data_IF_042053374983
#
_entry.id   IF_042053374983
#
_cell.length_a   1.000
_cell.length_b   1.000
_cell.length_c   1.000
_cell.angle_alpha   90.00
_cell.angle_beta   90.00
_cell.angle_gamma   90.00
#
_symmetry.space_group_name_H-M   'P 1'
#
loop_
_entity.id
_entity.type
_entity.pdbx_description
1 polymer ?
#
# COMPACT_ATOMS: atom_id res chain seq x y z
N UNK A 1 18.78 1.01 8.45
CA UNK A 1 18.44 0.19 9.41
C UNK A 1 16.36 0.17 8.99
N UNK A 2 16.58 -1.18 8.77
CA UNK A 2 14.82 -1.43 8.25
C UNK A 2 13.93 -1.39 9.66
N UNK A 3 12.70 -1.18 9.01
CA UNK A 3 11.75 -0.62 10.58
C UNK A 3 10.30 -1.27 10.18
N UNK A 4 9.74 -2.08 10.88
CA UNK A 4 8.38 -2.98 10.75
C UNK A 4 7.14 -2.14 10.96
N UNK A 5 6.09 -2.31 10.13
CA UNK A 5 5.22 -1.55 10.09
C UNK A 5 4.00 -2.25 9.91
N UNK A 6 2.63 -1.89 10.29
CA UNK A 6 1.93 -2.44 10.12
C UNK A 6 0.31 -1.32 9.51
N UNK A 7 -0.39 -2.15 8.44
CA UNK A 7 -1.87 -0.96 8.00
C UNK A 7 -2.50 -0.95 9.19
N UNK A 8 -3.41 0.60 9.60
CA UNK A 8 -4.18 0.98 10.41
C UNK A 8 -5.41 -0.17 10.94
N UNK A 9 -6.25 -0.51 9.44
CA UNK A 9 -7.21 -1.17 9.57
C UNK A 9 -7.55 -2.16 10.72
N UNK A 10 -8.85 -1.72 11.63
CA UNK A 10 -8.96 -2.89 12.49
C UNK A 10 -8.26 -2.48 13.99
N UNK A 11 -7.81 -1.76 14.35
CA UNK A 11 -7.14 -1.59 15.42
C UNK A 11 -7.20 -0.14 16.16
N UNK A 12 -6.48 1.03 15.12
CA UNK A 12 -6.64 2.45 14.81
C UNK A 12 -8.00 3.33 15.36
N UNK A 13 -8.15 4.00 16.07
CA UNK A 13 -9.20 4.37 16.37
C UNK A 13 -8.48 6.24 16.21
N UNK A 14 -9.15 6.84 15.48
CA UNK A 14 -9.42 8.14 15.01
C UNK A 14 -9.74 9.21 16.63
N UNK A 15 -10.47 8.78 17.30
CA UNK A 15 -10.37 9.54 18.21
C UNK A 15 -9.96 9.14 19.44
N UNK A 16 -9.49 8.50 19.32
CA UNK A 16 -7.88 7.93 20.53
C UNK A 16 -6.89 7.59 19.70
N UNK A 17 -6.20 8.49 18.99
CA UNK A 17 -4.79 8.34 18.42
C UNK A 17 -3.82 7.83 18.50
N UNK A 18 -3.83 8.76 20.35
CA UNK A 18 -2.43 8.76 20.90
C UNK A 18 -2.82 6.90 21.16
N UNK A 19 -3.26 6.48 21.69
CA UNK A 19 -3.70 5.15 22.84
C UNK A 19 -3.52 4.59 21.60
N UNK A 20 -4.05 4.44 20.32
CA UNK A 20 -3.59 3.46 19.35
C UNK A 20 -2.35 3.40 18.89
N UNK A 21 -1.74 4.20 18.80
CA UNK A 21 -0.30 4.22 18.72
C UNK A 21 1.32 3.89 19.66
N UNK A 22 0.32 3.93 21.11
CA UNK A 22 0.85 3.33 22.18
C UNK A 22 0.72 1.91 22.01
N UNK A 23 -0.52 1.42 21.98
CA UNK A 23 -0.76 -0.29 21.78
C UNK A 23 0.09 -0.59 20.29
N UNK A 24 -0.17 -0.04 19.45
CA UNK A 24 0.48 -0.48 18.00
C UNK A 24 1.88 -0.56 18.34
N UNK A 25 2.90 0.19 18.97
CA UNK A 25 4.60 0.11 19.54
C UNK A 25 4.46 -0.61 20.70
N UNK A 26 3.23 -0.87 21.62
CA UNK A 26 3.56 -2.13 22.54
C UNK A 26 3.80 -3.45 22.23
N UNK A 27 3.00 -3.47 20.88
CA UNK A 27 3.17 -4.74 19.85
C UNK A 27 4.32 -5.24 19.37
N UNK A 28 5.55 -3.93 19.05
CA UNK A 28 6.68 -3.98 18.41
C UNK A 28 6.48 -3.08 17.09
N UNK A 29 5.92 -2.72 16.33
CA UNK A 29 6.02 -2.08 15.14
C UNK A 29 6.51 -0.48 15.34
N UNK A 30 7.04 -0.43 14.31
CA UNK A 30 7.84 0.98 14.80
C UNK A 30 7.02 2.08 13.87
N UNK A 31 6.25 1.57 12.63
CA UNK A 31 5.96 2.31 11.71
C UNK A 31 4.32 1.67 11.40
N UNK A 32 3.58 2.74 10.96
CA UNK A 32 2.13 2.64 10.10
C UNK A 32 1.73 2.66 8.47
N UNK A 33 1.15 2.28 7.74
CA UNK A 33 0.62 2.38 6.95
C UNK A 33 -0.82 2.65 6.92
N UNK A 34 -0.85 4.30 7.09
CA UNK A 34 -2.75 4.97 7.37
C UNK A 34 -3.53 4.76 6.22
N UNK A 35 -4.46 3.79 6.26
CA UNK A 35 -5.87 3.51 5.69
C UNK A 35 -6.57 4.62 5.35
N UNK A 36 -6.23 5.57 4.54
CA UNK A 36 -7.17 6.93 4.44
C UNK A 36 -8.37 6.24 3.32
N UNK A 37 -8.22 5.87 2.76
CA UNK A 37 -9.29 4.81 1.57
C UNK A 37 -10.89 4.23 2.47
N UNK A 38 -11.47 4.40 4.00
CA UNK A 38 -11.90 4.09 4.73
C UNK A 38 -12.84 5.26 4.68
N UNK A 39 -12.38 6.42 4.57
CA UNK A 39 -12.92 7.68 4.24
C UNK A 39 -13.67 8.30 3.06
N UNK A 40 -13.33 7.44 2.01
CA UNK A 40 -14.13 7.18 0.93
C UNK A 40 -14.51 5.91 -0.22
N UNK A 41 -15.38 5.67 -0.09
CA UNK A 41 -15.50 4.26 -0.88
C UNK A 41 -16.44 4.74 -1.83
N UNK A 42 -15.80 4.68 -3.47
CA UNK A 42 -16.12 5.22 -4.96
C UNK A 42 -17.31 4.33 -5.38
N UNK A 43 -17.00 3.14 -5.14
CA UNK A 43 -17.76 1.51 -5.71
C UNK A 43 -19.17 2.14 -5.73
N UNK A 44 -20.12 2.33 -4.17
CA UNK A 44 -21.54 3.25 -4.43
C UNK A 44 -21.88 3.97 -5.12
N UNK A 45 -20.96 4.99 -5.26
CA UNK A 45 -20.93 6.54 -6.18
C UNK A 45 -21.34 6.14 -7.28
N UNK A 46 -20.30 5.12 -7.93
CA UNK A 46 -20.07 4.59 -9.03
C UNK A 46 -21.18 4.01 -9.81
N UNK A 47 -21.57 3.40 -9.09
CA UNK A 47 -23.17 2.16 -9.23
C UNK A 47 -24.33 3.12 -9.07
N UNK A 48 -24.46 4.38 -8.27
CA UNK A 48 -25.39 5.02 -8.21
C UNK A 48 -25.79 6.41 -9.05
N UNK A 49 -24.46 6.55 -9.43
CA UNK A 49 -24.20 7.62 -10.67
C UNK A 49 -24.31 8.97 -9.34
N UNK A 50 -24.22 8.84 -8.14
CA UNK A 50 -24.51 10.30 -6.90
C UNK A 50 -23.14 10.37 -6.09
N UNK A 51 -22.10 10.99 -6.24
CA UNK A 51 -21.07 11.57 -5.17
C UNK A 51 -22.04 12.04 -4.24
N UNK A 52 -21.93 11.27 -2.96
CA UNK A 52 -22.27 11.54 -1.68
C UNK A 52 -21.08 12.11 -0.68
N UNK A 53 -21.50 12.59 0.33
CA UNK A 53 -20.58 13.75 0.75
C UNK A 53 -19.82 12.38 1.93
N UNK A 54 -18.31 13.09 1.39
CA UNK A 54 -16.92 11.92 2.46
C UNK A 54 -16.89 12.95 3.52
N UNK A 55 -15.20 12.83 4.07
CA UNK A 55 -14.38 13.26 4.20
C UNK A 55 -13.48 14.41 3.70
N UNK A 56 -13.51 14.04 2.46
CA UNK A 56 -13.23 14.74 1.20
C UNK A 56 -13.43 16.07 0.64
N UNK A 57 -14.65 16.33 1.36
CA UNK A 57 -15.62 17.50 0.77
C UNK A 57 -14.86 18.44 2.11
N UNK A 58 -13.99 18.43 3.20
CA UNK A 58 -13.59 19.36 3.43
C UNK A 58 -12.44 19.95 2.95
N UNK A 59 -11.90 21.31 3.21
CA UNK A 59 -11.18 22.34 2.58
C UNK A 59 -9.74 21.57 3.53
N UNK A 60 -8.73 21.46 2.87
CA UNK A 60 -7.16 21.09 2.91
C UNK A 60 -6.98 21.71 4.33
N UNK A 61 -6.86 22.71 5.01
CA UNK A 61 -6.92 23.37 6.43
C UNK A 61 -8.00 22.27 7.13
N UNK A 62 -9.13 22.01 6.94
CA UNK A 62 -9.93 21.68 8.20
C UNK A 62 -9.66 19.93 7.92
N UNK A 63 -9.14 19.71 6.98
CA UNK A 63 -8.41 17.89 6.88
C UNK A 63 -7.12 18.46 6.91
N UNK A 64 -5.91 19.29 7.36
CA UNK A 64 -5.20 18.81 8.05
C UNK A 64 -5.50 18.95 9.51
N UNK A 65 -6.07 19.61 9.73
CA UNK A 65 -6.61 20.00 11.76
C UNK A 65 -7.79 18.70 12.25
N UNK A 66 -8.32 18.02 11.44
CA UNK A 66 -8.23 16.72 11.68
C UNK A 66 -7.90 15.32 11.65
N UNK A 67 -6.80 15.60 10.91
CA UNK A 67 -5.32 14.72 10.90
C UNK A 67 -4.84 15.16 11.91
N UNK A 68 -4.55 16.03 12.46
CA UNK A 68 -3.72 16.78 13.63
C UNK A 68 -3.79 15.57 14.80
N UNK A 69 -4.78 14.63 15.14
CA UNK A 69 -4.07 13.98 16.06
C UNK A 69 -3.30 12.53 15.78
N UNK A 70 -3.47 12.15 14.45
CA UNK A 70 -2.28 10.79 13.80
C UNK A 70 -1.01 11.40 14.33
N UNK A 71 -0.48 12.70 13.85
CA UNK A 71 0.51 13.46 13.66
C UNK A 71 1.51 13.44 14.92
N UNK A 72 0.23 14.07 16.05
CA UNK A 72 0.81 14.30 17.68
C UNK A 72 1.03 12.61 17.97
N UNK A 73 0.58 11.54 17.71
CA UNK A 73 0.29 10.40 18.55
C UNK A 73 1.50 10.09 17.49
N UNK A 74 1.65 10.07 15.94
CA UNK A 74 3.50 9.62 15.88
C UNK A 74 4.54 10.25 16.65
N UNK A 75 4.69 11.75 16.61
CA UNK A 75 5.49 12.49 17.31
C UNK A 75 5.40 11.97 18.55
N UNK A 76 5.10 11.82 19.61
CA UNK A 76 4.86 11.55 20.61
C UNK A 76 4.99 10.02 20.60
N UNK A 77 4.65 9.01 19.95
CA UNK A 77 5.28 7.31 20.04
C UNK A 77 6.54 7.24 19.61
N UNK A 78 6.96 8.34 18.42
CA UNK A 78 7.99 7.63 17.56
C UNK A 78 7.64 6.72 16.59
N UNK A 79 6.36 6.21 16.61
CA UNK A 79 5.88 5.09 15.32
C UNK A 79 5.60 6.49 13.97
N UNK A 80 6.32 6.13 13.08
CA UNK A 80 6.36 7.01 12.20
C UNK A 80 5.02 6.40 11.29
N UNK A 81 4.42 7.16 10.23
CA UNK A 81 3.47 7.10 9.30
C UNK A 81 4.03 6.78 8.15
N UNK A 82 4.98 6.03 7.40
CA UNK A 82 5.70 5.01 6.62
C UNK A 82 5.36 5.20 5.12
N UNK A 83 4.02 5.34 5.30
CA UNK A 83 2.81 5.20 3.99
C UNK A 83 1.13 5.59 3.82
N UNK A 84 0.55 5.83 3.67
CA UNK A 84 -0.62 5.57 3.20
C UNK A 84 -1.77 5.26 1.98
N UNK A 85 -2.71 4.74 2.19
CA UNK A 85 -3.60 3.99 1.07
C UNK A 85 -4.85 4.95 0.89
N UNK A 86 -4.31 5.48 -0.46
CA UNK A 86 -5.65 6.18 -0.81
C UNK A 86 -6.74 5.57 -1.28
N UNK A 87 -8.11 6.19 -1.53
CA UNK A 87 -9.36 5.82 -1.44
C UNK A 87 -8.82 4.55 -2.89
N UNK A 88 -9.44 3.62 -2.45
CA UNK A 88 -10.41 2.62 -4.61
C UNK A 88 -10.93 2.49 -4.33
N UNK A 89 -11.79 2.37 -5.78
CA UNK A 89 -10.90 1.85 -6.96
C UNK A 89 -10.72 3.42 -7.06
N UNK A 90 -9.66 3.89 -8.06
CA UNK A 90 -8.71 5.17 -8.00
C UNK A 90 -9.41 5.94 -9.37
N UNK A 91 -10.13 4.98 -10.29
CA UNK A 91 -10.87 5.56 -11.87
C UNK A 91 -12.01 4.50 -11.88
N UNK A 92 -13.09 5.29 -12.89
CA UNK A 92 -14.00 3.99 -13.27
C UNK A 92 -14.71 4.88 -14.63
N UNK A 93 -14.10 3.56 -16.05
CA UNK A 93 -14.60 4.49 -17.34
C UNK A 93 -16.08 4.87 -17.18
N UNK A 94 -16.10 6.55 -18.01
CA UNK A 94 -17.34 7.18 -18.42
C UNK A 94 -18.07 7.97 -17.14
N UNK A 95 -16.99 8.20 -16.08
CA UNK A 95 -17.67 8.66 -14.72
C UNK A 95 -16.78 9.69 -14.62
N UNK A 96 -17.20 10.46 -15.52
CA UNK A 96 -16.11 11.81 -15.29
C UNK A 96 -16.35 12.31 -14.01
N UNK A 97 -17.00 13.10 -13.47
CA UNK A 97 -17.65 14.01 -12.65
C UNK A 97 -16.89 12.82 -11.09
N UNK A 98 -17.03 11.53 -10.89
CA UNK A 98 -16.38 11.21 -10.32
C UNK A 98 -15.09 11.08 -10.47
N UNK A 99 -14.82 10.82 -11.24
CA UNK A 99 -13.15 11.22 -11.50
C UNK A 99 -12.74 12.22 -11.46
N UNK A 100 -13.13 13.50 -11.44
CA UNK A 100 -12.72 14.74 -11.23
C UNK A 100 -12.94 14.81 -9.73
N UNK A 101 -13.37 14.00 -8.98
CA UNK A 101 -13.81 14.21 -7.31
C UNK A 101 -12.56 13.32 -6.40
N UNK A 102 -12.69 12.19 -7.75
CA UNK A 102 -11.24 11.27 -6.76
C UNK A 102 -9.80 11.78 -7.27
N UNK A 103 -9.81 12.84 -8.07
CA UNK A 103 -8.66 13.56 -7.92
C UNK A 103 -8.21 14.43 -7.42
N UNK A 104 -9.42 15.51 -6.98
CA UNK A 104 -9.29 16.20 -6.01
C UNK A 104 -9.34 15.45 -4.46
N UNK A 105 -9.76 14.38 -4.20
CA UNK A 105 -9.18 13.52 -2.94
C UNK A 105 -7.95 13.23 -2.99
N UNK A 106 -7.33 12.75 -4.26
CA UNK A 106 -5.67 12.49 -4.21
C UNK A 106 -4.99 13.67 -3.89
N UNK A 107 -5.08 15.10 -4.38
CA UNK A 107 -4.49 16.00 -3.94
C UNK A 107 -4.58 16.40 -2.15
N UNK A 108 -5.51 15.89 -1.81
CA UNK A 108 -5.63 16.41 -0.54
C UNK A 108 -5.14 15.35 0.52
N UNK A 109 -4.61 13.96 -0.27
CA UNK A 109 -3.97 12.84 0.31
C UNK A 109 -2.58 13.21 0.79
N UNK A 110 -2.31 13.89 -0.65
CA UNK A 110 -0.41 14.20 -0.86
C UNK A 110 -0.20 15.80 0.31
N UNK A 111 -1.71 16.50 0.29
CA UNK A 111 -1.45 17.95 1.73
C UNK A 111 -1.23 17.04 3.12
N UNK A 112 -1.78 16.05 3.07
CA UNK A 112 -1.92 15.09 4.76
C UNK A 112 -0.58 14.47 4.75
N UNK A 113 0.03 13.64 3.39
CA UNK A 113 0.70 12.92 3.52
C UNK A 113 2.25 14.41 3.88
N UNK A 114 2.01 15.39 3.33
CA UNK A 114 3.33 16.06 3.44
C UNK A 114 3.08 17.15 5.08
N UNK A 115 1.79 16.89 6.09
CA UNK A 115 1.60 17.44 7.05
C UNK A 115 2.35 16.56 7.69
N UNK A 116 1.71 15.18 7.61
CA UNK A 116 2.19 14.23 8.51
C UNK A 116 3.15 13.63 8.29
N UNK A 117 4.28 13.86 7.74
CA UNK A 117 5.31 13.69 6.83
C UNK A 117 6.20 11.84 6.57
N UNK A 118 4.78 11.83 5.64
CA UNK A 118 4.39 10.86 5.18
C UNK A 118 5.06 10.15 3.76
N UNK A 119 6.02 9.53 3.61
CA UNK A 119 6.64 9.76 2.11
C UNK A 119 5.97 9.29 0.85
N UNK A 120 5.16 8.54 1.40
CA UNK A 120 4.65 7.61 0.05
C UNK A 120 3.11 7.57 0.07
N UNK A 121 2.28 8.02 -0.94
CA UNK A 121 1.05 7.42 -1.10
C UNK A 121 0.31 6.14 -2.09
N UNK A 122 -0.19 4.87 -1.72
CA UNK A 122 -0.60 4.25 -2.49
C UNK A 122 -1.82 4.59 -3.43
N UNK A 123 -1.94 4.81 -4.70
CA UNK A 123 -2.44 4.83 -5.44
C UNK A 123 -2.71 3.63 -6.38
N UNK A 124 -3.50 3.07 -6.71
CA UNK A 124 -3.88 1.46 -7.43
C UNK A 124 -3.67 2.09 -8.61
N UNK A 125 -3.40 1.18 -9.87
CA UNK A 125 -3.77 1.32 -11.51
C UNK A 125 -5.02 1.18 -11.56
N UNK A 126 -5.58 1.82 -12.52
CA UNK A 126 -6.39 1.71 -13.02
C UNK A 126 -6.84 0.20 -13.66
N UNK A 127 -8.00 -0.30 -13.13
CA UNK A 127 -8.13 -1.72 -13.30
C UNK A 127 -9.32 -1.76 -14.75
N UNK A 128 -8.98 -2.26 -15.95
CA UNK A 128 -9.51 -2.05 -17.53
C UNK A 128 -9.49 -3.50 -17.17
N UNK A 129 -10.55 -3.94 -18.53
CA UNK A 129 -10.68 -5.62 -18.59
C UNK A 129 -9.97 -5.80 -19.95
N UNK A 130 -9.72 -4.59 -20.56
CA UNK A 130 -9.02 -4.61 -22.49
C UNK A 130 -7.03 -4.72 -21.90
N UNK A 131 -6.58 -5.70 -21.41
CA UNK A 131 -4.89 -5.65 -21.40
C UNK A 131 -4.16 -5.01 -22.67
N UNK A 132 -4.70 -4.56 -23.59
CA UNK A 132 -4.02 -3.74 -24.98
C UNK A 132 -3.92 -2.72 -24.62
N UNK A 133 -4.92 -1.91 -23.68
CA UNK A 133 -5.23 -0.46 -23.32
C UNK A 133 -4.54 -0.28 -21.81
N UNK A 134 -4.50 -1.11 -21.07
CA UNK A 134 -4.51 -1.03 -19.86
C UNK A 134 -3.18 -0.35 -19.54
N UNK A 135 -1.85 0.08 -20.26
CA UNK A 135 -1.06 0.78 -20.68
C UNK A 135 -0.84 2.00 -20.57
N UNK A 136 -1.32 2.51 -21.53
CA UNK A 136 -1.33 3.71 -21.69
C UNK A 136 -2.85 4.37 -21.02
N UNK A 137 -3.81 3.83 -20.99
CA UNK A 137 -5.13 4.17 -19.72
C UNK A 137 -4.18 4.42 -18.46
N UNK A 138 -3.43 3.82 -17.91
CA UNK A 138 -2.75 4.04 -16.55
C UNK A 138 -1.73 5.02 -16.77
N UNK A 139 -1.18 5.02 -17.84
CA UNK A 139 0.04 6.48 -18.40
C UNK A 139 -0.76 7.67 -17.76
N UNK A 140 -1.75 7.50 -18.84
CA UNK A 140 -2.49 8.98 -18.60
C UNK A 140 -2.98 8.92 -17.49
N UNK A 141 -3.68 8.16 -16.76
CA UNK A 141 -4.30 8.22 -15.11
C UNK A 141 -3.11 9.09 -14.53
N UNK A 142 -2.34 8.67 -14.33
CA UNK A 142 -1.02 9.19 -13.27
C UNK A 142 0.04 10.21 -13.78
N UNK A 143 0.12 10.66 -15.07
CA UNK A 143 0.22 11.72 -15.95
C UNK A 143 -0.52 12.91 -14.99
N UNK A 144 -2.27 12.71 -15.29
CA UNK A 144 -2.99 13.65 -14.67
C UNK A 144 -2.88 14.14 -13.30
N UNK A 145 -2.06 13.19 -12.17
CA UNK A 145 -1.39 13.72 -11.12
C UNK A 145 -0.18 14.25 -11.05
N UNK A 146 0.60 14.52 -12.00
CA UNK A 146 1.59 15.04 -11.98
C UNK A 146 1.87 16.30 -11.33
N UNK A 147 0.99 17.42 -11.91
CA UNK A 147 0.64 18.86 -11.76
C UNK A 147 0.46 18.56 -9.81
N UNK A 148 -0.46 17.87 -9.30
CA UNK A 148 -0.90 17.77 -8.09
C UNK A 148 0.01 17.39 -7.18
N UNK A 149 1.19 16.21 -7.52
CA UNK A 149 1.77 15.88 -6.25
C UNK A 149 3.15 16.80 -6.14
N UNK A 150 3.68 17.56 -8.10
CA UNK A 150 4.89 18.75 -7.72
C UNK A 150 4.56 19.55 -6.63
N UNK A 151 3.31 20.04 -5.74
CA UNK A 151 3.02 21.07 -4.77
C UNK A 151 3.34 21.12 -3.86
N UNK A 152 3.75 19.38 -3.09
CA UNK A 152 4.07 18.64 -1.99
C UNK A 152 5.40 18.37 -1.81
N UNK A 153 5.96 18.41 -1.31
CA UNK A 153 7.24 18.33 -0.77
C UNK A 153 7.76 16.79 -0.28
N UNK A 154 8.87 16.06 -0.64
CA UNK A 154 8.69 14.22 -0.30
C UNK A 154 8.09 13.70 0.05
N UNK A 155 6.95 13.62 -1.11
CA UNK A 155 6.46 12.62 -1.11
C UNK A 155 6.03 12.19 -2.37
N UNK A 156 5.71 10.73 -2.76
CA UNK A 156 5.18 10.15 -3.78
C UNK A 156 4.42 9.34 -4.06
N UNK A 157 4.13 9.12 -5.28
CA UNK A 157 2.57 8.12 -5.48
C UNK A 157 3.38 7.12 -5.56
N UNK A 158 2.94 6.39 -5.39
CA UNK A 158 3.51 4.52 -5.62
C UNK A 158 2.19 3.83 -6.06
N UNK A 159 2.40 3.16 -7.31
CA UNK A 159 1.82 2.34 -7.76
C UNK A 159 2.13 1.12 -7.43
N UNK A 160 0.68 0.32 -7.58
CA UNK A 160 0.71 -1.23 -6.94
C UNK A 160 0.75 -2.16 -8.15
N UNK A 161 1.43 -3.81 -7.98
CA UNK A 161 1.13 -4.91 -8.70
C UNK A 161 -0.42 -4.78 -8.25
N UNK A 162 -1.27 -5.03 -9.19
CA UNK A 162 -2.86 -5.55 -9.04
C UNK A 162 -3.27 -6.78 -10.40
N UNK A 163 -3.63 -7.76 -9.44
CA UNK A 163 -4.06 -9.25 -10.56
C UNK A 163 -5.39 -8.12 -10.96
N UNK A 164 -5.45 -9.62 -12.18
CA UNK A 164 -6.50 -9.11 -13.20
C UNK A 164 -7.09 -10.84 -12.83
N UNK A 165 -8.49 -11.44 -13.48
CA UNK A 165 -9.37 -12.31 -13.29
C UNK A 165 -9.05 -12.75 -14.54
N UNK A 166 -9.03 -13.59 -14.88
CA UNK A 166 -9.30 -14.79 -16.24
C UNK A 166 -10.08 -15.82 -15.58
N UNK A 167 -11.46 -16.03 -15.52
CA UNK A 167 -12.24 -16.77 -14.97
C UNK A 167 -12.15 -17.13 -13.54
N UNK A 168 -11.77 -18.25 -12.70
CA UNK A 168 -11.40 -18.35 -11.75
C UNK A 168 -10.06 -18.19 -11.74
N UNK A 169 -9.07 -17.93 -12.12
CA UNK A 169 -7.42 -17.53 -12.55
C UNK A 169 -7.20 -16.39 -11.85
N UNK A 170 -6.33 -16.10 -11.05
CA UNK A 170 -5.80 -14.97 -11.17
C UNK A 170 -4.48 -14.76 -12.14
N UNK A 171 -4.28 -13.79 -12.51
CA UNK A 171 -3.44 -13.76 -13.64
C UNK A 171 -2.94 -12.06 -13.41
N UNK A 172 -1.39 -11.90 -14.33
CA UNK A 172 -0.44 -10.87 -14.20
C UNK A 172 -1.66 -9.19 -14.77
N UNK A 173 -2.12 -8.88 -14.45
CA UNK A 173 -2.47 -7.01 -14.92
C UNK A 173 -1.16 -6.61 -15.52
N UNK A 174 -1.31 -5.22 -15.95
CA UNK A 174 -0.02 -5.03 -16.98
C UNK A 174 0.91 -4.62 -15.99
N UNK A 175 0.70 -3.76 -14.48
CA UNK A 175 1.50 -3.57 -14.07
C UNK A 175 2.07 -4.32 -12.78
N UNK A 176 1.27 -5.49 -12.87
CA UNK A 176 2.26 -6.76 -12.28
C UNK A 176 3.47 -7.45 -13.11
N UNK A 177 3.41 -7.19 -13.83
CA UNK A 177 4.72 -7.31 -14.62
C UNK A 177 5.87 -6.30 -14.19
N UNK A 178 6.98 -6.70 -14.01
CA UNK A 178 7.85 -5.71 -13.19
C UNK A 178 8.78 -5.12 -14.11
N UNK A 179 8.75 -5.47 -15.52
CA UNK A 179 9.40 -4.48 -16.23
C UNK A 179 8.46 -3.79 -16.80
N UNK A 180 6.72 -4.16 -17.02
CA UNK A 180 6.29 -2.95 -17.51
C UNK A 180 6.12 -1.82 -16.33
N UNK A 181 6.02 -1.83 -15.25
CA UNK A 181 5.98 -1.06 -13.86
C UNK A 181 7.04 -0.65 -13.44
N UNK A 182 8.34 -0.99 -13.92
CA UNK A 182 9.06 -0.30 -14.04
C UNK A 182 9.38 0.91 -15.00
N UNK A 183 9.25 0.51 -16.12
CA UNK A 183 9.46 1.17 -17.13
C UNK A 183 8.58 2.55 -17.04
N UNK A 184 7.05 2.26 -16.58
CA UNK A 184 5.59 3.14 -16.32
C UNK A 184 6.69 4.18 -15.17
N UNK A 185 6.88 3.79 -14.01
CA UNK A 185 7.68 4.88 -13.33
C UNK A 185 8.59 5.37 -13.79
N UNK A 186 9.62 5.13 -14.83
CA UNK A 186 11.00 5.73 -15.71
C UNK A 186 10.28 7.41 -15.83
N UNK A 187 9.48 6.51 -16.99
CA UNK A 187 8.51 7.33 -17.85
C UNK A 187 8.05 8.68 -17.22
N UNK A 188 7.14 8.20 -16.42
CA UNK A 188 6.31 8.87 -15.35
C UNK A 188 7.39 10.00 -14.28
N UNK A 189 8.28 9.62 -13.94
CA UNK A 189 9.65 10.53 -13.00
C UNK A 189 10.45 11.40 -14.21
N UNK A 190 11.07 10.57 -15.56
CA UNK A 190 11.29 11.85 -16.71
C UNK A 190 10.07 12.51 -16.78
N UNK A 191 9.18 12.50 -17.25
CA UNK A 191 8.62 13.52 -17.36
C UNK A 191 7.69 14.74 -16.65
N UNK A 192 7.66 13.96 -15.13
CA UNK A 192 7.53 15.05 -14.05
C UNK A 192 8.64 15.77 -13.74
N UNK A 193 10.07 15.57 -14.08
CA UNK A 193 11.02 15.87 -14.21
C UNK A 193 11.61 15.71 -12.57
N UNK A 194 11.71 14.36 -11.61
CA UNK A 194 12.18 14.24 -10.32
C UNK A 194 11.57 13.27 -10.40
N UNK A 195 11.90 12.85 -8.84
CA UNK A 195 11.41 11.24 -8.08
C UNK A 195 10.25 11.28 -7.21
N UNK A 196 9.01 11.76 -7.85
CA UNK A 196 7.29 11.56 -7.51
C UNK A 196 6.95 10.41 -7.61
N UNK A 197 7.44 9.15 -8.36
CA UNK A 197 6.94 8.48 -8.21
C UNK A 197 7.58 6.75 -7.97
N UNK A 198 6.95 5.75 -7.65
CA UNK A 198 7.69 4.88 -6.88
C UNK A 198 6.60 3.44 -7.39
N UNK A 199 7.53 2.27 -6.35
CA UNK A 199 6.35 1.45 -6.40
C UNK A 199 6.17 0.80 -4.80
N UNK A 200 4.91 0.44 -4.87
CA UNK A 200 4.46 -0.61 -3.85
C UNK A 200 4.04 -2.41 -4.25
N UNK A 201 5.35 -2.71 -3.92
CA UNK A 201 5.13 -4.13 -3.98
C UNK A 201 4.01 -4.93 -2.93
N UNK A 202 3.16 -5.22 -3.41
CA UNK A 202 2.60 -6.25 -2.81
C UNK A 202 2.60 -7.79 -2.93
N UNK A 203 2.85 -8.52 -2.21
CA UNK A 203 3.72 -9.71 -1.60
C UNK A 203 2.62 -10.86 -1.78
N UNK A 204 1.24 -10.40 -1.73
CA UNK A 204 0.69 -11.88 -1.93
C UNK A 204 -0.57 -11.56 -3.27
N UNK A 205 -0.61 -10.20 -4.20
CA UNK A 205 -0.93 -10.14 -5.27
C UNK A 205 0.64 -10.90 -6.08
N UNK A 206 1.69 -10.63 -5.83
CA UNK A 206 2.30 -11.35 -6.98
C UNK A 206 2.46 -12.54 -6.44
N UNK A 207 2.18 -13.35 -4.98
CA UNK A 207 1.79 -15.04 -4.93
C UNK A 207 0.96 -15.00 -5.77
N UNK A 208 -0.40 -14.62 -5.71
CA UNK A 208 -1.92 -14.93 -6.73
C UNK A 208 -1.26 -15.21 -8.28
N UNK A 209 -0.62 -14.22 -9.02
CA UNK A 209 0.10 -14.54 -9.66
C UNK A 209 1.48 -15.11 -10.47
N UNK A 210 1.25 -16.15 -9.32
CA UNK A 210 3.20 -16.91 -9.36
C UNK A 210 4.34 -16.56 -9.68
N UNK A 211 4.12 -15.29 -9.18
CA UNK A 211 5.20 -14.39 -9.70
C UNK A 211 6.69 -14.77 -8.67
N UNK A 212 8.13 -14.79 -9.35
CA UNK A 212 9.41 -15.13 -8.66
C UNK A 212 9.81 -13.39 -7.54
N UNK A 213 9.48 -13.35 -6.10
CA UNK A 213 9.31 -12.03 -5.71
C UNK A 213 10.93 -11.75 -5.73
N UNK A 214 12.11 -12.61 -5.51
CA UNK A 214 12.98 -12.36 -5.43
C UNK A 214 13.72 -11.44 -6.98
N UNK A 215 13.10 -12.05 -8.24
CA UNK A 215 13.72 -11.67 -9.40
C UNK A 215 12.96 -9.98 -9.37
N UNK A 216 11.78 -9.89 -9.20
CA UNK A 216 10.65 -8.91 -9.11
C UNK A 216 11.14 -7.82 -8.43
N UNK A 217 11.83 -8.10 -7.04
CA UNK A 217 12.27 -6.89 -6.28
C UNK A 217 13.33 -6.73 -6.64
N UNK A 218 14.45 -7.51 -7.98
CA UNK A 218 15.19 -7.01 -8.30
C UNK A 218 15.21 -6.27 -9.59
N UNK A 219 14.73 -6.55 -10.03
CA UNK A 219 13.59 -5.45 -11.58
C UNK A 219 13.51 -4.49 -11.20
N UNK A 220 12.85 -3.99 -9.68
CA UNK A 220 11.88 -2.97 -9.37
C UNK A 220 13.11 -1.74 -8.76
N UNK A 221 14.47 -2.91 -8.52
CA UNK A 221 15.54 -2.22 -7.67
C UNK A 221 15.03 -0.68 -6.55
N UNK A 222 15.83 0.62 -7.33
CA UNK A 222 15.48 1.58 -6.49
C UNK A 222 13.89 2.29 -6.69
N UNK A 223 13.23 1.68 -7.44
CA UNK A 223 12.04 1.95 -7.83
C UNK A 223 10.72 1.41 -6.65
N UNK A 224 11.49 0.59 -6.10
CA UNK A 224 10.72 -0.12 -4.89
C UNK A 224 10.82 0.51 -3.98
N UNK A 225 9.38 1.43 -3.32
CA UNK A 225 9.71 2.42 -2.27
C UNK A 225 9.07 1.83 -0.98
N UNK A 226 8.28 1.29 -1.04
CA UNK A 226 7.25 0.58 -0.20
C UNK A 226 6.55 -0.73 -0.56
N UNK A 227 5.78 -1.52 0.91
CA UNK A 227 5.70 -2.36 0.76
C UNK A 227 3.99 -2.91 1.52
N UNK A 228 2.91 -3.75 0.64
CA UNK A 228 2.21 -4.39 1.34
C UNK A 228 2.26 -5.84 1.46
N UNK A 229 2.75 -6.31 2.52
CA UNK A 229 2.97 -7.76 2.80
C UNK A 229 2.21 -8.55 3.42
N UNK A 230 1.51 -9.91 3.18
CA UNK A 230 0.35 -10.63 3.43
C UNK A 230 0.78 -12.26 2.60
N UNK A 231 0.30 -12.77 3.44
CA UNK A 231 0.11 -14.16 2.40
C UNK A 231 -1.27 -14.97 2.41
N UNK A 232 -1.39 -15.20 1.54
CA UNK A 232 -2.48 -16.29 0.77
C UNK A 232 -2.25 -17.67 0.30
N UNK A 233 -3.28 -18.17 -0.12
CA UNK A 233 -3.21 -19.85 -0.52
C UNK A 233 -2.83 -19.66 -1.62
N UNK A 234 -2.87 -18.50 -2.54
CA UNK A 234 -2.62 -18.39 -3.87
C UNK A 234 -3.75 -18.72 -5.05
N UNK A 235 -4.69 -18.73 -4.09
CA UNK A 235 -6.52 -18.48 -4.77
C UNK A 235 -7.13 -17.56 -4.44
N UNK A 236 -6.88 -17.34 -3.31
CA UNK A 236 -7.89 -15.83 -2.65
C UNK A 236 -6.37 -15.00 -1.82
N UNK A 237 -7.24 -13.60 -2.06
CA UNK A 237 -6.49 -12.92 -1.39
C UNK A 237 -6.84 -12.46 -0.12
N UNK A 238 -6.14 -12.92 0.83
CA UNK A 238 -6.75 -13.86 2.14
C UNK A 238 -6.13 -12.47 3.03
N UNK A 239 -5.21 -11.91 3.04
CA UNK A 239 -4.69 -10.77 3.58
C UNK A 239 -3.91 -11.31 5.01
N UNK A 240 -3.04 -12.91 5.16
CA UNK A 240 -2.88 -13.29 6.42
C UNK A 240 -1.41 -13.12 6.98
N UNK A 241 -1.24 -13.47 8.16
CA UNK A 241 0.37 -13.52 8.33
C UNK A 241 1.14 -14.02 7.66
N UNK A 242 2.00 -14.07 7.70
CA UNK A 242 3.34 -14.41 6.54
C UNK A 242 3.48 -16.51 7.16
N UNK A 243 3.33 -16.88 6.66
CA UNK A 243 3.85 -18.16 7.04
C UNK A 243 2.52 -19.33 7.34
N UNK A 244 1.52 -18.60 6.96
CA UNK A 244 -0.32 -19.19 7.44
C UNK A 244 -0.16 -20.31 6.45
N UNK A 245 0.20 -20.19 5.17
CA UNK A 245 0.15 -21.68 4.39
C UNK A 245 1.08 -22.29 3.66
N UNK A 246 1.25 -23.55 3.71
CA UNK A 246 1.90 -24.40 3.51
C UNK A 246 1.42 -25.80 2.19
N UNK A 247 2.20 -25.91 1.22
CA UNK A 247 1.77 -27.42 0.85
C UNK A 247 1.90 -28.66 1.03
N UNK A 248 1.30 -29.59 0.42
CA UNK A 248 1.09 -31.03 1.29
C UNK A 248 2.87 -31.26 1.39
N UNK A 249 3.63 -30.76 0.35
CA UNK A 249 5.38 -31.16 0.81
C UNK A 249 6.38 -30.46 1.56
N UNK A 250 5.33 -29.20 2.27
CA UNK A 250 5.78 -28.42 3.36
C UNK A 250 6.81 -27.44 3.06
N UNK A 251 6.26 -27.15 1.54
CA UNK A 251 6.75 -25.86 0.71
C UNK A 251 5.74 -24.48 1.37
N UNK A 252 6.13 -23.84 1.80
CA UNK A 252 5.54 -22.29 1.88
C UNK A 252 4.73 -22.13 0.27
N UNK A 253 3.51 -21.74 0.85
CA UNK A 253 2.92 -20.84 -0.58
C UNK A 253 3.28 -19.58 -1.10
N UNK A 254 3.78 -18.66 -0.27
CA UNK A 254 4.58 -17.84 -0.40
C UNK A 254 6.44 -17.83 -0.48
N UNK A 255 6.86 -17.70 -1.08
CA UNK A 255 8.74 -18.14 -0.95
C UNK A 255 9.09 -16.64 -0.08
N UNK A 256 9.18 -16.94 1.39
CA UNK A 256 9.64 -16.01 1.93
C UNK A 256 10.68 -15.59 1.93
N UNK A 257 11.74 -16.76 1.65
CA UNK A 257 13.28 -17.00 1.78
C UNK A 257 13.65 -16.02 0.24
N UNK A 258 13.00 -16.27 -0.83
CA UNK A 258 13.50 -15.46 -1.75
C UNK A 258 12.81 -13.95 -1.78
N UNK A 259 11.59 -13.64 -0.80
CA UNK A 259 11.18 -12.46 -1.01
C UNK A 259 12.47 -11.72 0.11
N UNK A 260 13.33 -12.36 0.94
CA UNK A 260 14.14 -11.74 2.22
C UNK A 260 14.92 -11.67 1.38
N UNK A 261 15.55 -12.76 0.43
CA UNK A 261 17.31 -12.58 -0.16
C UNK A 261 16.81 -11.45 -1.61
N UNK A 262 16.03 -11.09 -2.15
CA UNK A 262 15.66 -10.23 -2.88
C UNK A 262 15.91 -8.53 -2.35
N UNK A 263 15.38 -8.48 -1.08
CA UNK A 263 15.50 -7.28 -0.35
C UNK A 263 17.11 -7.25 -0.04
N UNK A 264 17.62 -8.21 1.04
CA UNK A 264 19.38 -7.81 1.07
C UNK A 264 19.74 -7.50 -0.31
N UNK A 265 19.56 -8.09 -1.53
CA UNK A 265 20.12 -8.23 -2.39
C UNK A 265 19.89 -6.75 -2.97
N UNK A 266 19.10 -6.36 -2.47
CA UNK A 266 19.06 -4.46 -3.67
C UNK A 266 19.42 -3.41 -2.17
N UNK A 267 19.65 -3.86 -1.24
CA UNK A 267 19.95 -3.04 -0.38
C UNK A 267 18.99 -2.17 -0.18
N UNK A 268 17.32 -2.69 0.06
CA UNK A 268 16.45 -1.85 0.52
C UNK A 268 16.19 -1.16 1.69
N UNK A 269 16.07 -0.22 1.93
CA UNK A 269 15.82 0.95 2.93
C UNK A 269 14.55 1.53 3.18
N UNK A 270 13.71 1.32 4.03
CA UNK A 270 12.41 1.74 4.15
C UNK A 270 12.04 0.31 5.61
N UNK A 271 10.53 0.76 5.33
CA UNK A 271 9.54 0.21 6.28
C UNK A 271 9.22 -1.14 5.47
N UNK A 272 9.09 -2.44 6.65
CA UNK A 272 8.71 -3.61 5.94
C UNK A 272 6.68 -3.32 6.12
N UNK A 273 5.77 -3.10 5.42
CA UNK A 273 4.93 -2.97 6.06
C UNK A 273 3.47 -4.11 5.61
N UNK A 274 3.35 -4.75 6.52
CA UNK A 274 2.29 -5.60 7.04
C UNK A 274 0.92 -5.60 6.63
N UNK A 275 0.34 -5.74 5.14
CA UNK A 275 -1.41 -5.42 5.38
C UNK A 275 -2.16 -7.12 5.79
N UNK A 276 -1.86 -7.16 7.03
CA UNK A 276 -2.49 -8.39 7.55
C UNK A 276 -3.98 -7.98 8.37
N UNK A 277 -5.06 -6.99 7.58
CA UNK A 277 -6.09 -6.94 8.28
C UNK A 277 -6.81 -7.75 8.69
N UNK A 278 -7.39 -9.00 8.00
CA UNK A 278 -8.27 -10.13 7.80
C UNK A 278 -7.67 -10.92 9.46
N UNK A 279 -6.65 -10.28 9.65
CA UNK A 279 -6.34 -10.95 11.78
C UNK A 279 -7.63 -10.24 12.69
N UNK A 280 -8.25 -9.77 12.18
CA UNK A 280 -9.49 -8.75 12.98
C UNK A 280 -10.47 -9.58 12.76
N UNK A 281 -10.94 -10.60 11.54
CA UNK A 281 -12.15 -11.18 11.05
C UNK A 281 -12.05 -12.48 11.61
N UNK A 282 -10.53 -13.27 11.21
CA UNK A 282 -10.12 -14.39 11.13
C UNK A 282 -9.88 -15.15 12.81
N UNK A 283 -9.67 -14.10 13.84
CA UNK A 283 -9.11 -14.63 14.73
C UNK A 283 -9.84 -13.87 15.58
N UNK A 284 -10.47 -14.22 16.89
CA UNK A 284 -10.99 -14.00 18.13
C UNK A 284 -10.74 -12.75 19.22
N UNK A 285 -11.46 -11.54 19.40
CA UNK A 285 -10.57 -10.26 19.70
C UNK A 285 -9.57 -10.41 20.61
N UNK A 286 -9.59 -11.19 21.75
CA UNK A 286 -8.73 -11.36 22.50
C UNK A 286 -7.66 -11.88 21.78
N UNK A 287 -7.61 -12.95 21.00
CA UNK A 287 -6.30 -12.93 20.45
C UNK A 287 -5.51 -11.62 19.46
N UNK A 288 -6.11 -10.81 18.60
CA UNK A 288 -5.40 -9.75 17.85
C UNK A 288 -4.21 -9.23 18.80
N UNK A 289 -4.23 -9.09 19.79
CA UNK A 289 -2.85 -8.62 20.36
C UNK A 289 -1.61 -9.27 19.82
N UNK A 290 -2.06 -10.82 20.70
CA UNK A 290 -0.88 -12.01 20.09
C UNK A 290 -0.78 -11.80 18.59
N UNK A 291 -1.62 -11.49 17.93
CA UNK A 291 -1.54 -12.06 16.25
C UNK A 291 -0.60 -10.77 16.11
N UNK A 292 -0.86 -9.55 16.28
CA UNK A 292 -0.14 -8.47 15.90
C UNK A 292 1.23 -8.45 16.48
N UNK A 293 1.48 -9.26 17.20
CA UNK A 293 3.27 -9.54 18.32
C UNK A 293 3.35 -10.31 17.22
N UNK A 294 2.91 -11.59 16.59
CA UNK A 294 3.55 -12.40 15.81
C UNK A 294 3.66 -11.93 14.53
N UNK A 295 3.39 -11.05 13.77
CA UNK A 295 3.56 -10.32 12.89
C UNK A 295 4.49 -9.15 12.84
N UNK A 296 5.05 -8.94 13.85
CA UNK A 296 6.42 -8.07 14.47
C UNK A 296 7.20 -8.69 14.64
N UNK A 297 7.11 -10.00 15.21
CA UNK A 297 8.20 -10.74 15.42
C UNK A 297 8.77 -11.69 13.98
N UNK A 298 7.89 -12.04 12.96
CA UNK A 298 8.52 -11.94 11.67
C UNK A 298 9.02 -10.83 11.17
N UNK A 299 8.65 -10.34 11.28
CA UNK A 299 8.89 -8.85 10.57
C UNK A 299 10.64 -8.52 11.13
N UNK A 300 11.00 -8.94 12.47
CA UNK A 300 12.33 -8.56 13.12
C UNK A 300 13.04 -9.71 12.66
N UNK A 301 12.75 -10.92 12.73
CA UNK A 301 12.98 -12.21 12.52
C UNK A 301 14.10 -11.86 10.70
N UNK A 302 13.19 -11.34 9.78
CA UNK A 302 13.79 -11.09 8.82
C UNK A 302 14.37 -10.27 8.42
N UNK A 303 14.31 -8.51 9.85
CA UNK A 303 15.46 -7.58 9.27
C UNK A 303 16.55 -8.28 10.13
N UNK A 304 16.73 -8.95 10.94
CA UNK A 304 18.09 -10.00 11.60
C UNK A 304 18.43 -10.80 10.13
N UNK A 305 17.71 -11.06 9.43
CA UNK A 305 18.78 -11.72 8.27
C UNK A 305 18.98 -10.52 7.00
N UNK A 306 18.27 -9.77 6.68
CA UNK A 306 18.62 -8.99 5.86
C UNK A 306 19.94 -8.20 6.49
N UNK A 307 20.36 -7.65 7.38
CA UNK A 307 21.05 -6.46 8.25
C UNK A 307 22.50 -7.49 8.75
N UNK A 308 21.95 -8.77 9.04
CA UNK A 308 23.07 -9.33 9.19
C UNK A 308 23.74 -10.13 8.22
N UNK A 309 25.21 -9.76 8.26
CA UNK A 309 26.25 -10.24 7.60
C UNK A 309 27.01 -12.18 7.64
#
# INVERSE_FOLDING_TARGET
MLKIGVQTGGWYDHDNALASFEYIKSCGFEAVDYNIDIYLRPDPMAKEGVITPTLFDKSIEELLEWVKPLKEASEATGVEVSQMHAPFPCWYPEKDDLNEYLIMAFDKCFAICEYINCPAVVIHPTLLSERDTEWEENLKFYRSLIPYIKKYKGVKICTENIFAKHGAHFVEARLSNPYDAARMIDVLNEEAGGDYFGFCLDVGHANLCHLDLKNYIKIMGKRLTIFHIHDNNAHDDLHMIPYSYMTSGKFHVCDWARFVEGIKEIGFEGTLAFETFRIFSAYPKPAHTSALKLISDIGHYWVDQIENK
#
